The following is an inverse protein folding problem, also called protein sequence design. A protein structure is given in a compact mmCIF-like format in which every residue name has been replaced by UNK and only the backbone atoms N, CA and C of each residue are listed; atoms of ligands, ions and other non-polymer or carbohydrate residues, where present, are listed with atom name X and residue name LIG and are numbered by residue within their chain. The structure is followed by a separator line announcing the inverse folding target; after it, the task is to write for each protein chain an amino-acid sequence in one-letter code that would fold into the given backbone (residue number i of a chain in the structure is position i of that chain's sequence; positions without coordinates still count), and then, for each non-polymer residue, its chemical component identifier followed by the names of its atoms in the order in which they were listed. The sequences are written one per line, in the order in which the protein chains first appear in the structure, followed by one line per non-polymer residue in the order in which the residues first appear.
data_IF_908497765668
#
_entry.id   IF_908497765668
#
_cell.length_a   1.000
_cell.length_b   1.000
_cell.length_c   1.000
_cell.angle_alpha   90.00
_cell.angle_beta   90.00
_cell.angle_gamma   90.00
#
_symmetry.space_group_name_H-M   'P 1'
#
loop_
_entity.id
_entity.type
_entity.pdbx_description
1 polymer ?
#
# COMPACT_ATOMS: atom_id res chain seq x y z
N UNK A 1 76.03 -21.26 20.17
CA UNK A 1 74.72 -20.40 20.68
C UNK A 1 74.90 -19.69 18.86
N UNK A 2 73.75 -19.83 18.40
CA UNK A 2 73.54 -18.55 17.04
C UNK A 2 71.73 -18.26 17.81
N UNK A 3 72.17 -16.49 17.76
CA UNK A 3 71.22 -15.89 18.14
C UNK A 3 70.07 -15.55 16.45
N UNK A 4 69.30 -16.50 16.36
CA UNK A 4 68.33 -15.61 15.32
C UNK A 4 67.50 -14.60 15.41
N UNK A 5 68.02 -13.67 14.47
CA UNK A 5 66.82 -12.24 14.44
C UNK A 5 65.87 -12.24 13.58
N UNK A 6 64.74 -12.26 14.42
CA UNK A 6 63.62 -12.06 13.55
C UNK A 6 63.34 -10.93 13.56
N UNK A 7 63.11 -10.46 11.75
CA UNK A 7 62.52 -9.27 11.31
C UNK A 7 61.12 -9.54 11.15
N UNK A 8 60.48 -8.55 12.07
CA UNK A 8 59.18 -8.46 11.66
C UNK A 8 58.42 -7.48 10.69
N UNK A 9 58.03 -8.32 9.52
CA UNK A 9 57.91 -7.11 8.56
C UNK A 9 56.87 -7.00 8.47
N UNK A 10 55.85 -5.61 8.77
CA UNK A 10 54.73 -4.96 8.77
C UNK A 10 54.03 -4.83 7.53
N UNK A 11 52.75 -5.18 7.18
CA UNK A 11 52.33 -5.25 6.60
C UNK A 11 51.78 -3.59 5.85
N UNK A 12 52.31 -3.48 4.40
CA UNK A 12 51.85 -1.96 4.19
C UNK A 12 50.30 -1.84 4.20
N UNK A 13 49.77 -0.96 4.56
CA UNK A 13 48.12 -0.19 4.70
C UNK A 13 47.94 0.25 3.20
N UNK A 14 46.92 -1.29 2.71
CA UNK A 14 46.29 -0.79 1.46
C UNK A 14 45.21 0.65 1.63
N UNK A 15 45.35 1.79 1.21
CA UNK A 15 44.24 2.89 0.87
C UNK A 15 43.18 1.71 0.46
N UNK A 16 42.76 1.73 1.20
CA UNK A 16 40.85 1.55 0.18
C UNK A 16 40.49 2.82 -0.13
N UNK A 17 40.84 3.40 -1.23
CA UNK A 17 39.99 4.56 -2.34
C UNK A 17 38.46 4.16 -1.91
N UNK A 18 37.77 4.63 -1.12
CA UNK A 18 36.48 4.43 -1.16
C UNK A 18 35.93 5.52 -2.29
N UNK A 19 35.32 4.88 -3.21
CA UNK A 19 34.79 5.72 -4.80
C UNK A 19 33.92 6.33 -4.14
N UNK A 20 33.63 7.68 -4.01
CA UNK A 20 33.03 8.27 -3.30
C UNK A 20 31.93 8.02 -4.74
N UNK A 21 30.58 7.67 -4.17
CA UNK A 21 29.76 7.55 -4.68
C UNK A 21 28.54 8.61 -4.93
N UNK A 22 28.76 9.07 -6.93
CA UNK A 22 28.54 10.29 -7.87
C UNK A 22 26.55 9.94 -7.33
N UNK A 23 26.14 11.13 -6.39
CA UNK A 23 25.12 11.08 -6.48
C UNK A 23 24.00 10.65 -8.13
N UNK A 24 23.19 10.02 -7.66
CA UNK A 24 22.54 8.92 -8.98
C UNK A 24 21.72 10.26 -9.64
N UNK A 25 22.01 10.34 -10.77
CA UNK A 25 21.52 11.42 -11.79
C UNK A 25 19.85 11.09 -11.74
N UNK A 26 19.08 11.75 -11.35
CA UNK A 26 17.78 11.25 -11.88
C UNK A 26 17.64 10.28 -13.02
N UNK A 27 17.22 9.46 -13.52
CA UNK A 27 16.95 8.67 -14.36
C UNK A 27 16.05 10.17 -15.51
N UNK A 28 15.94 10.46 -16.66
CA UNK A 28 15.26 11.00 -17.43
C UNK A 28 13.87 10.47 -17.15
N UNK A 29 13.06 10.51 -16.88
CA UNK A 29 11.20 10.14 -16.65
C UNK A 29 10.69 10.03 -17.99
N UNK A 30 10.49 8.41 -18.48
CA UNK A 30 9.87 8.53 -19.49
C UNK A 30 8.44 9.29 -19.73
N UNK A 31 8.71 10.10 -20.17
CA UNK A 31 7.44 11.42 -21.19
C UNK A 31 6.94 10.26 -21.84
N UNK A 32 5.85 9.50 -21.22
CA UNK A 32 4.93 9.02 -22.58
C UNK A 32 4.11 7.97 -22.06
N UNK A 33 4.28 7.34 -20.79
CA UNK A 33 2.92 5.82 -20.55
C UNK A 33 2.98 6.27 -19.18
N UNK A 34 1.30 5.49 -19.56
CA UNK A 34 0.92 5.18 -18.27
C UNK A 34 0.75 6.74 -17.12
N UNK A 35 0.09 7.12 -17.51
CA UNK A 35 -0.22 8.67 -16.63
C UNK A 35 -1.04 8.16 -15.55
N UNK A 36 -0.76 8.05 -14.47
CA UNK A 36 -1.12 8.19 -13.15
C UNK A 36 -1.78 9.54 -12.82
N UNK A 37 -3.85 9.45 -12.96
CA UNK A 37 -4.43 10.21 -12.94
C UNK A 37 -5.36 10.79 -11.19
N UNK A 38 -5.63 11.70 -11.17
CA UNK A 38 -6.08 12.45 -9.97
C UNK A 38 -7.18 12.69 -10.47
N UNK A 39 -8.50 11.87 -9.45
CA UNK A 39 -10.09 12.29 -9.27
C UNK A 39 -10.29 13.10 -8.26
N UNK A 40 -10.76 14.20 -9.11
CA UNK A 40 -11.46 15.08 -7.87
C UNK A 40 -13.06 14.72 -7.98
N UNK A 41 -13.45 14.55 -6.54
CA UNK A 41 -14.97 14.19 -6.26
C UNK A 41 -15.70 15.89 -5.45
N UNK A 42 -16.37 16.47 -5.58
CA UNK A 42 -16.96 17.43 -4.81
C UNK A 42 -17.82 16.58 -3.94
N UNK A 43 -17.63 17.23 -2.44
CA UNK A 43 -18.27 16.63 -1.61
C UNK A 43 -19.73 17.25 -1.78
N UNK A 44 -20.08 17.98 -2.28
CA UNK A 44 -21.27 18.62 -2.61
C UNK A 44 -22.33 18.32 -4.23
N UNK A 45 -21.06 17.22 -4.54
CA UNK A 45 -21.79 16.14 -5.36
C UNK A 45 -21.26 17.57 -6.83
N UNK A 46 -21.88 16.66 -8.25
CA UNK A 46 -21.27 17.08 -9.36
C UNK A 46 -20.69 15.83 -10.27
N UNK A 47 -20.26 16.61 -11.58
CA UNK A 47 -19.00 15.82 -12.32
C UNK A 47 -17.42 15.72 -11.49
N UNK A 48 -17.40 14.58 -11.71
CA UNK A 48 -15.87 14.28 -10.98
C UNK A 48 -14.81 15.29 -12.50
N UNK A 49 -14.18 15.41 -11.72
CA UNK A 49 -13.10 16.27 -12.48
C UNK A 49 -11.41 15.15 -12.26
N UNK A 50 -10.65 15.66 -13.87
CA UNK A 50 -9.43 14.40 -13.53
C UNK A 50 -8.64 15.35 -14.19
N UNK A 51 -6.87 15.29 -12.94
CA UNK A 51 -5.69 16.13 -13.26
C UNK A 51 -5.08 14.81 -13.46
N UNK A 52 -4.09 15.70 -14.57
CA UNK A 52 -3.01 14.83 -14.83
C UNK A 52 -1.75 15.24 -14.07
N UNK A 53 -1.30 13.98 -13.30
CA UNK A 53 0.00 14.17 -12.30
C UNK A 53 1.14 13.93 -13.22
N UNK A 54 2.49 14.69 -12.92
CA UNK A 54 2.43 15.24 -11.45
C UNK A 54 1.89 16.80 -11.63
N UNK A 55 1.68 17.55 -12.79
CA UNK A 55 1.65 18.99 -12.51
C UNK A 55 0.60 19.44 -12.54
N UNK A 56 -0.36 18.21 -12.12
CA UNK A 56 -2.13 19.17 -11.58
C UNK A 56 -2.77 19.87 -12.47
N UNK A 57 -2.48 19.19 -13.64
CA UNK A 57 -3.32 19.70 -15.48
C UNK A 57 -4.58 19.44 -15.25
N UNK A 58 -5.16 19.96 -15.43
CA UNK A 58 -7.31 19.40 -15.61
C UNK A 58 -7.24 18.80 -17.22
N UNK A 59 -7.52 17.83 -16.87
CA UNK A 59 -7.91 16.90 -18.23
C UNK A 59 -9.46 17.30 -18.23
N UNK A 60 -10.00 18.57 -19.24
CA UNK A 60 -11.08 18.74 -19.91
C UNK A 60 -12.15 17.59 -20.39
N UNK A 61 -13.38 17.23 -19.78
CA UNK A 61 -14.32 16.72 -20.96
C UNK A 61 -14.53 15.21 -20.75
N UNK A 62 -13.25 14.76 -19.91
CA UNK A 62 -13.14 13.27 -19.45
C UNK A 62 -14.05 12.24 -19.02
N UNK A 63 -14.88 13.39 -17.90
CA UNK A 63 -15.76 12.09 -17.02
C UNK A 63 -17.24 13.20 -17.64
N UNK A 64 -18.23 11.63 -17.52
CA UNK A 64 -19.40 12.35 -17.59
C UNK A 64 -20.29 11.70 -16.60
N UNK A 65 -21.32 12.56 -17.11
CA UNK A 65 -22.52 12.24 -15.51
C UNK A 65 -22.34 12.83 -14.16
N UNK A 66 -23.22 12.70 -13.21
CA UNK A 66 -23.35 13.74 -11.73
C UNK A 66 -23.14 12.57 -10.58
N UNK A 67 -22.79 12.93 -9.73
CA UNK A 67 -22.64 12.02 -8.24
C UNK A 67 -23.61 12.87 -7.81
N UNK A 68 -24.06 12.08 -6.66
CA UNK A 68 -24.53 12.92 -5.64
C UNK A 68 -23.31 13.20 -5.15
N UNK A 69 -24.21 13.59 -3.62
CA UNK A 69 -23.17 14.37 -2.51
C UNK A 69 -22.36 13.42 -2.03
N UNK A 70 -21.00 12.93 -2.06
CA UNK A 70 -20.26 11.91 -1.17
C UNK A 70 -19.66 12.79 0.02
N UNK A 71 -19.34 12.09 0.90
CA UNK A 71 -18.35 12.03 1.42
C UNK A 71 -17.79 11.29 2.43
N UNK A 72 -17.41 10.15 1.50
CA UNK A 72 -15.85 9.08 1.97
C UNK A 72 -15.77 8.49 0.60
N UNK A 73 -14.58 8.44 -0.35
CA UNK A 73 -14.05 7.81 -1.21
C UNK A 73 -13.52 5.65 -0.39
N UNK A 74 -14.47 5.15 -0.65
CA UNK A 74 -13.80 3.80 -0.05
C UNK A 74 -12.48 3.12 -1.16
N UNK A 75 -12.47 3.12 -2.35
CA UNK A 75 -11.56 2.69 -3.15
C UNK A 75 -11.69 3.01 -4.57
N UNK A 76 -10.96 2.35 -5.35
CA UNK A 76 -10.82 2.58 -6.67
C UNK A 76 -10.36 0.95 -6.95
N UNK A 77 -11.04 0.42 -8.09
CA UNK A 77 -10.81 -1.34 -8.85
C UNK A 77 -9.98 -0.61 -10.10
N UNK A 78 -8.84 0.00 -10.09
CA UNK A 78 -7.77 -0.05 -10.99
C UNK A 78 -7.77 -1.56 -12.87
N UNK A 79 -8.09 -1.89 -11.98
CA UNK A 79 -8.51 -3.53 -13.13
C UNK A 79 -10.06 -3.08 -13.70
N UNK A 80 -10.97 -2.78 -13.29
CA UNK A 80 -12.07 -2.81 -13.87
C UNK A 80 -12.43 -1.18 -13.96
N UNK A 81 -11.60 -0.03 -13.90
CA UNK A 81 -11.93 1.15 -13.82
C UNK A 81 -13.30 1.51 -12.90
N UNK A 82 -13.47 1.42 -11.83
CA UNK A 82 -14.39 1.37 -11.01
C UNK A 82 -13.83 2.52 -9.52
N UNK A 83 -14.85 3.54 -9.31
CA UNK A 83 -14.57 4.16 -7.83
C UNK A 83 -15.52 3.54 -7.16
N UNK A 84 -15.65 3.36 -5.42
CA UNK A 84 -16.36 2.96 -4.64
C UNK A 84 -16.26 4.18 -4.01
N UNK A 85 -18.05 4.97 -3.81
CA UNK A 85 -18.45 5.90 -2.89
C UNK A 85 -18.68 6.13 -2.04
N UNK A 86 -19.17 6.75 -1.02
CA UNK A 86 -20.10 6.78 0.11
C UNK A 86 -20.78 7.82 -0.40
N UNK A 87 -22.42 8.19 -0.42
CA UNK A 87 -22.88 9.15 -0.31
C UNK A 87 -23.43 9.70 1.17
N UNK A 88 -23.32 10.70 1.40
CA UNK A 88 -24.34 11.20 2.43
C UNK A 88 -25.53 10.78 3.12
N UNK A 89 -26.17 10.67 2.01
CA UNK A 89 -27.57 9.55 2.52
C UNK A 89 -27.34 7.86 2.70
N UNK A 90 -25.94 7.18 3.47
CA UNK A 90 -24.90 6.13 3.10
C UNK A 90 -25.60 5.26 2.11
N UNK A 91 -25.02 5.61 1.10
CA UNK A 91 -25.07 4.57 -0.29
C UNK A 91 -24.20 4.62 -0.80
N UNK A 92 -23.45 3.27 -1.25
CA UNK A 92 -22.04 2.85 -1.69
C UNK A 92 -22.64 3.08 -3.08
N UNK A 93 -21.95 3.88 -3.71
CA UNK A 93 -21.81 3.71 -5.39
C UNK A 93 -20.76 3.11 -5.76
N UNK A 94 -20.90 2.59 -7.38
CA UNK A 94 -19.84 2.05 -7.86
C UNK A 94 -19.68 3.26 -8.76
N UNK A 95 -18.88 3.56 -9.25
CA UNK A 95 -18.78 4.72 -10.43
C UNK A 95 -17.70 4.66 -11.94
N UNK A 96 -18.27 4.05 -12.76
CA UNK A 96 -17.25 3.61 -13.63
C UNK A 96 -16.99 4.58 -14.55
N UNK A 97 -15.15 4.64 -14.35
CA UNK A 97 -14.71 6.20 -15.08
C UNK A 97 -14.84 6.01 -16.36
N UNK A 98 -15.05 5.28 -17.43
CA UNK A 98 -15.39 4.96 -18.48
C UNK A 98 -16.22 5.24 -19.10
N UNK A 99 -17.51 5.09 -18.29
CA UNK A 99 -18.75 5.38 -18.77
C UNK A 99 -19.54 6.50 -18.33
N UNK A 100 -18.91 7.04 -17.30
CA UNK A 100 -19.37 8.09 -16.28
C UNK A 100 -20.74 7.71 -15.83
N UNK A 101 -21.20 6.25 -15.69
CA UNK A 101 -22.23 6.18 -14.95
C UNK A 101 -22.41 5.51 -13.58
N UNK A 102 -23.16 5.49 -12.68
CA UNK A 102 -23.16 4.77 -11.15
C UNK A 102 -24.14 4.19 -10.90
N UNK A 103 -23.72 3.19 -10.45
CA UNK A 103 -24.79 2.16 -10.11
C UNK A 103 -24.68 2.05 -8.27
N UNK A 104 -26.16 2.29 -7.63
CA UNK A 104 -25.99 2.03 -6.37
C UNK A 104 -25.85 0.19 -6.24
N UNK A 105 -24.75 -0.02 -5.18
CA UNK A 105 -24.34 -1.23 -4.49
C UNK A 105 -25.66 -1.93 -3.37
N UNK A 106 -25.21 -0.51 -2.47
CA UNK A 106 -25.89 -0.97 -0.82
C UNK A 106 -26.68 0.35 -0.90
N UNK A 107 -27.30 0.39 0.03
CA UNK A 107 -27.78 1.32 0.94
C UNK A 107 -27.79 1.30 2.59
N UNK A 108 -27.78 2.19 3.65
CA UNK A 108 -28.08 2.25 4.76
C UNK A 108 -26.52 1.48 5.35
N UNK A 109 -25.17 2.15 4.65
CA UNK A 109 -24.21 1.70 4.51
C UNK A 109 -23.51 1.83 5.77
N UNK A 110 -22.98 1.61 6.76
CA UNK A 110 -22.22 2.10 8.06
C UNK A 110 -20.30 1.34 7.54
N UNK A 111 -20.27 1.02 7.01
CA UNK A 111 -19.22 0.25 6.94
C UNK A 111 -18.66 -0.36 5.69
N UNK A 112 -17.80 0.32 5.03
CA UNK A 112 -17.19 -0.60 3.48
C UNK A 112 -15.74 -0.87 3.28
N UNK A 113 -15.28 -1.72 2.63
CA UNK A 113 -13.71 -2.21 2.24
C UNK A 113 -13.86 -2.49 0.71
N UNK A 114 -12.77 -2.21 0.19
CA UNK A 114 -12.09 -3.02 -1.21
C UNK A 114 -10.98 -3.75 -0.43
N UNK A 115 -11.29 -5.47 -1.15
CA UNK A 115 -10.04 -6.53 -1.01
C UNK A 115 -9.42 -6.18 -2.49
N UNK A 116 -8.10 -6.59 -2.07
CA UNK A 116 -7.09 -6.58 -3.29
C UNK A 116 -7.18 -7.00 -4.49
N UNK A 117 -8.56 -8.23 -4.64
CA UNK A 117 -9.05 -8.49 -5.78
C UNK A 117 -10.11 -7.83 -6.17
N UNK A 118 -10.51 -6.41 -5.88
CA UNK A 118 -11.47 -5.72 -6.54
C UNK A 118 -12.73 -6.18 -5.62
N UNK A 119 -12.78 -6.97 -4.87
CA UNK A 119 -14.35 -6.97 -4.53
C UNK A 119 -14.85 -6.15 -3.51
N UNK A 120 -15.69 -5.22 -3.43
CA UNK A 120 -15.95 -4.17 -2.34
C UNK A 120 -16.80 -4.98 -1.55
N UNK A 121 -16.78 -4.54 -0.05
CA UNK A 121 -17.54 -5.52 0.83
C UNK A 121 -18.42 -4.51 2.11
N UNK A 122 -19.54 -3.94 1.50
CA UNK A 122 -20.50 -3.04 2.42
C UNK A 122 -21.55 -4.01 3.57
N UNK A 123 -21.19 -2.96 4.90
CA UNK A 123 -22.04 -3.75 5.86
C UNK A 123 -22.88 -2.65 6.23
N UNK A 124 -24.15 -3.24 6.61
CA UNK A 124 -25.06 -2.08 6.80
C UNK A 124 -25.46 -1.96 8.40
N UNK A 125 -26.20 -1.29 8.87
CA UNK A 125 -26.74 -1.10 10.44
C UNK A 125 -27.55 -2.12 11.18
N UNK A 126 -27.70 -3.10 9.97
CA UNK A 126 -28.25 -4.54 10.67
C UNK A 126 -27.49 -5.33 10.43
N UNK A 127 -26.35 -5.12 9.85
CA UNK A 127 -25.11 -5.93 9.50
C UNK A 127 -24.92 -6.82 8.61
N UNK A 128 -26.09 -7.02 7.98
CA UNK A 128 -26.39 -7.39 6.68
C UNK A 128 -24.82 -7.02 5.71
N UNK A 129 -23.91 -8.28 5.01
CA UNK A 129 -23.32 -8.01 3.97
C UNK A 129 -23.72 -7.78 2.79
N UNK A 130 -23.36 -6.71 1.42
CA UNK A 130 -23.34 -6.86 0.13
C UNK A 130 -21.50 -7.28 -0.18
N UNK A 131 -21.91 -8.18 -1.38
CA UNK A 131 -20.80 -7.80 -1.79
C UNK A 131 -20.61 -7.41 -3.15
N UNK A 132 -19.34 -6.53 -3.99
CA UNK A 132 -19.94 -6.21 -5.43
C UNK A 132 -18.10 -7.12 -5.82
N UNK A 133 -18.44 -7.57 -7.10
CA UNK A 133 -16.89 -8.03 -7.83
C UNK A 133 -17.50 -8.27 -9.22
N UNK A 134 -16.58 -7.42 -9.96
CA UNK A 134 -16.70 -7.86 -11.57
C UNK A 134 -18.41 -7.52 -11.84
N UNK A 135 -18.56 -6.18 -11.10
CA UNK A 135 -19.94 -5.28 -11.71
C UNK A 135 -21.17 -6.14 -11.21
N UNK A 136 -21.12 -7.56 -10.79
CA UNK A 136 -21.90 -8.72 -9.84
C UNK A 136 -22.31 -8.16 -8.48
N UNK A 137 -23.25 -8.07 -8.14
CA UNK A 137 -23.64 -7.91 -7.11
C UNK A 137 -24.18 -8.96 -6.14
N UNK A 138 -24.27 -9.31 -4.90
CA UNK A 138 -24.30 -10.51 -3.98
C UNK A 138 -24.30 -9.94 -2.39
N UNK A 139 -25.93 -10.75 -2.60
CA UNK A 139 -26.06 -9.96 -0.44
C UNK A 139 -25.74 -11.87 0.11
N UNK A 140 -25.40 -11.63 1.17
CA UNK A 140 -25.08 -12.79 1.53
C UNK A 140 -26.35 -13.11 2.81
N UNK A 141 -26.18 -14.48 2.87
CA UNK A 141 -26.95 -14.92 3.79
C UNK A 141 -27.61 -14.86 4.38
N UNK A 142 -26.03 -14.27 5.57
CA UNK A 142 -26.15 -14.11 6.79
C UNK A 142 -25.26 -13.07 7.26
N UNK A 143 -25.98 -12.39 7.98
CA UNK A 143 -25.63 -11.02 8.81
C UNK A 143 -24.24 -11.32 9.97
N UNK A 144 -23.69 -10.70 9.97
CA UNK A 144 -22.46 -10.66 10.91
C UNK A 144 -22.68 -11.11 12.09
N UNK A 145 -22.34 -11.69 13.04
CA UNK A 145 -22.90 -11.92 14.17
C UNK A 145 -22.79 -10.68 14.99
N UNK A 146 -22.16 -9.63 15.22
CA UNK A 146 -21.75 -8.38 16.06
C UNK A 146 -21.68 -7.15 15.06
N UNK A 147 -21.78 -5.84 15.34
CA UNK A 147 -21.48 -4.83 14.79
C UNK A 147 -19.86 -4.58 14.62
N UNK A 148 -19.00 -4.54 13.31
CA UNK A 148 -17.89 -4.07 13.54
C UNK A 148 -17.78 -2.50 13.67
N UNK A 149 -16.46 -3.01 14.35
CA UNK A 149 -15.39 -1.40 14.27
C UNK A 149 -14.49 -1.17 13.18
N UNK A 150 -14.49 -2.25 12.62
CA UNK A 150 -13.51 -2.11 11.41
C UNK A 150 -13.65 -3.37 10.75
N UNK A 151 -13.30 -3.05 9.12
CA UNK A 151 -13.75 -3.98 8.17
C UNK A 151 -12.51 -3.88 7.30
N UNK A 152 -12.21 -5.24 6.63
CA UNK A 152 -10.96 -4.94 5.59
C UNK A 152 -11.72 -6.05 4.84
N UNK A 153 -11.22 -5.99 3.48
CA UNK A 153 -11.23 -6.61 2.08
C UNK A 153 -10.21 -7.84 2.19
N UNK A 154 -10.12 -9.03 2.24
CA UNK A 154 -9.00 -10.27 2.12
C UNK A 154 -9.36 -10.49 0.70
N UNK A 155 -8.35 -11.53 0.35
CA UNK A 155 -8.07 -12.62 -0.65
C UNK A 155 -9.72 -13.15 -0.59
N UNK A 156 -9.60 -13.74 -2.29
CA UNK A 156 -10.78 -14.64 -2.05
C UNK A 156 -12.30 -14.17 -1.83
N UNK A 157 -12.18 -12.94 -2.10
CA UNK A 157 -13.48 -12.61 -1.57
C UNK A 157 -13.90 -13.02 -0.13
N UNK A 158 -13.23 -12.38 0.30
CA UNK A 158 -13.34 -12.66 2.48
C UNK A 158 -12.99 -11.16 3.09
N UNK A 159 -14.65 -10.99 4.03
CA UNK A 159 -15.06 -10.02 4.50
C UNK A 159 -14.18 -10.64 5.66
N UNK A 160 -13.27 -9.46 6.17
CA UNK A 160 -12.23 -9.70 7.79
C UNK A 160 -12.85 -8.23 8.35
N UNK A 161 -13.28 -8.71 9.87
CA UNK A 161 -14.02 -7.61 10.60
C UNK A 161 -13.31 -7.70 12.12
N UNK A 162 -13.59 -6.66 12.56
CA UNK A 162 -13.22 -6.53 14.25
C UNK A 162 -14.60 -6.12 14.68
N UNK A 163 -15.14 -6.71 15.74
CA UNK A 163 -16.26 -6.29 16.09
C UNK A 163 -16.32 -5.26 17.24
N UNK A 164 -17.40 -4.42 17.55
CA UNK A 164 -17.35 -3.51 18.57
C UNK A 164 -17.33 -4.01 19.92
N UNK A 165 -17.80 -5.28 20.37
CA UNK A 165 -18.05 -5.46 21.41
C UNK A 165 -17.14 -5.31 22.54
N UNK A 166 -17.56 -5.38 24.03
CA UNK A 166 -16.55 -5.08 25.11
C UNK A 166 -15.61 -6.04 24.99
N UNK A 167 -15.69 -7.33 24.80
CA UNK A 167 -14.84 -8.18 24.25
C UNK A 167 -14.31 -8.70 22.63
N UNK A 168 -13.93 -7.56 22.04
CA UNK A 168 -13.98 -7.65 20.28
C UNK A 168 -13.59 -9.07 20.17
N UNK A 169 -13.59 -9.70 19.14
CA UNK A 169 -13.87 -10.70 18.14
C UNK A 169 -13.25 -10.46 16.80
N UNK A 170 -12.47 -11.24 16.38
CA UNK A 170 -12.16 -10.75 14.84
C UNK A 170 -12.58 -12.09 13.95
N UNK A 171 -13.32 -11.18 13.10
CA UNK A 171 -13.93 -12.75 12.28
C UNK A 171 -13.51 -12.46 10.67
N UNK A 172 -13.39 -13.68 10.13
CA UNK A 172 -12.72 -14.05 8.83
C UNK A 172 -14.14 -14.58 8.06
N UNK A 173 -14.97 -14.13 7.35
CA UNK A 173 -16.33 -15.00 6.55
C UNK A 173 -16.06 -14.93 4.81
N UNK A 174 -16.57 -15.63 4.06
CA UNK A 174 -17.02 -15.40 2.99
C UNK A 174 -18.36 -15.87 2.64
N UNK A 175 -19.13 -15.75 1.06
CA UNK A 175 -20.19 -15.95 1.14
C UNK A 175 -20.75 -17.28 1.41
N UNK A 176 -19.96 -18.47 1.23
CA UNK A 176 -20.00 -19.80 0.86
C UNK A 176 -19.82 -20.52 2.40
N UNK A 177 -18.68 -19.53 3.19
CA UNK A 177 -18.59 -20.69 4.68
C UNK A 177 -18.72 -19.67 5.94
N UNK A 178 -19.31 -20.00 6.98
CA UNK A 178 -19.38 -19.26 7.69
C UNK A 178 -18.18 -18.61 8.64
N UNK A 179 -18.49 -17.95 9.53
CA UNK A 179 -17.20 -17.38 10.23
C UNK A 179 -16.13 -17.79 11.09
N UNK A 180 -15.26 -17.92 10.78
CA UNK A 180 -14.24 -18.22 11.81
C UNK A 180 -14.20 -17.13 12.89
N UNK A 181 -14.38 -17.59 14.26
CA UNK A 181 -14.33 -16.70 15.31
C UNK A 181 -13.54 -16.81 16.27
N UNK A 182 -12.69 -15.73 16.16
CA UNK A 182 -11.47 -15.08 17.64
C UNK A 182 -11.23 -14.66 18.51
N UNK A 183 -11.15 -14.28 19.69
CA UNK A 183 -10.68 -13.60 20.72
C UNK A 183 -9.77 -12.56 20.01
N UNK A 184 -10.02 -11.19 20.16
CA UNK A 184 -9.51 -10.14 19.50
C UNK A 184 -8.83 -9.15 20.94
N UNK A 185 -7.69 -8.79 21.04
CA UNK A 185 -7.39 -7.99 22.11
C UNK A 185 -8.14 -6.57 21.39
N UNK A 186 -8.64 -6.15 22.35
CA UNK A 186 -9.12 -4.50 22.02
C UNK A 186 -8.28 -3.06 22.14
N UNK A 187 -8.41 -3.01 21.09
CA UNK A 187 -7.55 -1.72 20.40
C UNK A 187 -8.19 -0.99 19.07
N UNK A 188 -8.51 0.75 19.45
CA UNK A 188 -8.93 1.69 18.44
C UNK A 188 -7.80 1.67 17.32
N UNK A 189 -6.43 1.31 17.48
CA UNK A 189 -5.39 1.34 16.13
C UNK A 189 -5.37 -0.44 15.75
N UNK A 190 -5.85 -0.43 14.68
CA UNK A 190 -6.08 -1.53 13.64
C UNK A 190 -5.77 -1.72 12.62
N UNK A 191 -4.77 -2.24 11.71
CA UNK A 191 -4.85 -2.09 10.35
C UNK A 191 -4.51 -3.67 10.01
N UNK A 192 -4.81 -4.06 8.61
CA UNK A 192 -4.38 -5.40 8.20
C UNK A 192 -3.46 -5.81 6.57
N UNK A 193 -2.86 -6.61 7.12
CA UNK A 193 -2.06 -7.04 5.68
C UNK A 193 -3.47 -6.33 4.21
N UNK A 194 -2.76 -6.49 3.23
CA UNK A 194 -3.17 -6.17 2.09
C UNK A 194 -4.17 -7.12 1.62
N UNK A 195 -3.91 -8.43 1.48
CA UNK A 195 -4.47 -9.78 1.11
C UNK A 195 -5.27 -10.44 2.20
N UNK A 196 -5.62 -9.81 3.84
CA UNK A 196 -5.85 -10.06 4.75
C UNK A 196 -5.65 -11.44 5.10
N UNK A 197 -4.48 -11.71 5.27
CA UNK A 197 -3.83 -13.09 5.94
C UNK A 197 -3.43 -12.41 7.34
N UNK A 198 -3.14 -11.14 7.41
CA UNK A 198 -3.00 -11.05 8.76
C UNK A 198 -3.04 -9.80 9.38
N UNK A 199 -4.11 -9.53 10.59
CA UNK A 199 -4.48 -8.22 11.35
C UNK A 199 -3.50 -8.09 12.09
N UNK A 200 -3.15 -6.59 12.73
CA UNK A 200 -2.61 -5.93 13.91
C UNK A 200 -3.15 -5.35 14.62
N UNK A 201 -3.10 -5.06 15.56
CA UNK A 201 -3.89 -4.67 17.16
C UNK A 201 -2.71 -4.11 17.65
N UNK A 202 -2.76 -2.03 17.81
CA UNK A 202 -2.08 -1.96 19.03
C UNK A 202 -2.53 -2.39 20.50
N UNK A 203 -1.84 -2.81 21.63
CA UNK A 203 -2.09 -3.09 22.86
C UNK A 203 -0.86 -1.88 23.61
N UNK A 204 -1.23 -1.71 25.16
CA UNK A 204 -0.23 -1.24 25.69
C UNK A 204 0.95 -1.07 26.28
N UNK A 205 1.53 -2.04 25.46
CA UNK A 205 2.76 -2.56 25.28
C UNK A 205 3.34 -3.39 24.53
N UNK A 206 3.15 -3.14 23.22
CA UNK A 206 3.11 -3.75 21.95
C UNK A 206 2.32 -3.92 20.88
N UNK A 207 2.63 -4.96 20.13
CA UNK A 207 1.19 -5.03 18.51
C UNK A 207 1.06 -6.34 19.03
N UNK A 208 0.01 -6.90 18.65
CA UNK A 208 -0.70 -8.34 18.36
C UNK A 208 -1.07 -8.46 16.90
N UNK A 209 -0.42 -9.58 16.32
CA UNK A 209 -0.44 -10.17 15.29
C UNK A 209 -1.46 -11.43 15.22
N UNK A 210 -2.36 -11.08 14.54
CA UNK A 210 -3.47 -12.47 14.38
C UNK A 210 -3.79 -13.07 12.79
N UNK A 211 -3.38 -13.93 12.56
CA UNK A 211 -4.30 -14.71 10.82
C UNK A 211 -5.36 -14.89 11.19
N UNK A 212 -6.45 -14.12 10.92
CA UNK A 212 -7.61 -14.38 10.45
C UNK A 212 -8.29 -15.93 10.62
N UNK A 213 -7.76 -16.71 10.09
CA UNK A 213 -8.63 -18.25 9.85
C UNK A 213 -8.14 -19.10 11.29
N UNK A 214 -7.22 -18.31 12.09
CA UNK A 214 -7.00 -19.10 12.87
C UNK A 214 -5.87 -20.35 13.17
N UNK A 215 -5.04 -20.57 11.60
CA UNK A 215 -4.42 -21.62 11.74
C UNK A 215 -2.89 -21.48 12.49
N UNK A 216 -2.78 -20.55 12.86
CA UNK A 216 -1.63 -19.87 13.70
C UNK A 216 -2.05 -19.28 14.86
N UNK A 217 -1.46 -19.23 16.04
CA UNK A 217 -1.36 -18.91 17.29
C UNK A 217 -1.37 -17.08 16.81
N UNK A 218 -2.23 -16.68 17.84
CA UNK A 218 -1.48 -14.90 17.78
C UNK A 218 -0.12 -14.86 18.09
N UNK A 219 0.54 -13.75 17.46
CA UNK A 219 1.81 -13.27 17.89
C UNK A 219 2.03 -11.68 18.76
N UNK A 220 2.52 -12.05 19.86
CA UNK A 220 2.98 -10.70 20.47
C UNK A 220 4.51 -10.27 20.19
N UNK A 221 4.60 -9.01 19.78
CA UNK A 221 5.86 -8.00 19.45
C UNK A 221 5.74 -6.63 20.58
N UNK A 222 6.41 -7.32 21.57
CA UNK A 222 6.69 -5.97 23.44
C UNK A 222 7.24 -5.20 22.00
N UNK A 223 7.19 -3.53 22.27
CA UNK A 223 8.10 -2.47 22.05
C UNK A 223 7.65 -1.55 23.52
N UNK A 224 8.83 -0.91 23.32
CA UNK A 224 9.28 -0.18 24.61
C UNK A 224 8.51 0.98 25.08
N UNK A 225 7.42 1.63 24.23
CA UNK A 225 6.24 2.62 24.29
C UNK A 225 4.76 1.71 23.42
N UNK A 226 3.87 3.04 24.02
CA UNK A 226 2.97 2.53 23.76
C UNK A 226 3.12 3.38 21.93
N UNK A 227 2.23 1.76 20.95
CA UNK A 227 1.98 2.21 19.44
C UNK A 227 0.80 2.77 19.93
N UNK A 228 0.86 4.50 18.69
CA UNK A 228 -0.16 5.36 18.23
C UNK A 228 -0.74 4.96 17.03
N UNK A 229 -0.28 4.35 15.93
CA UNK A 229 -0.14 3.89 14.73
C UNK A 229 0.72 2.53 14.04
N UNK A 230 -0.45 1.77 13.32
CA UNK A 230 0.41 0.80 12.79
C UNK A 230 0.11 0.77 11.40
N UNK A 231 1.02 0.63 10.71
CA UNK A 231 0.63 0.44 9.25
C UNK A 231 1.57 -0.76 8.68
N UNK A 232 1.48 -1.71 7.62
CA UNK A 232 1.48 -2.77 6.58
C UNK A 232 2.02 -2.08 5.93
N UNK A 233 3.26 -2.60 5.36
CA UNK A 233 3.89 -2.17 3.91
C UNK A 233 2.84 -2.76 3.25
N UNK A 234 3.09 -1.85 1.76
CA UNK A 234 1.96 -2.69 0.80
C UNK A 234 2.82 -3.59 0.29
N UNK A 235 3.58 -4.23 0.26
CA UNK A 235 4.71 -5.56 0.03
C UNK A 235 4.30 -6.76 0.89
N UNK A 236 3.92 -6.51 2.19
CA UNK A 236 3.20 -7.02 3.20
C UNK A 236 3.96 -7.92 3.79
N UNK A 237 5.58 -7.05 3.88
CA UNK A 237 7.11 -8.03 4.89
C UNK A 237 7.23 -7.16 5.95
N UNK A 238 7.00 -5.85 6.37
CA UNK A 238 7.24 -4.65 7.64
C UNK A 238 5.85 -4.17 7.47
N UNK A 239 6.04 -4.08 9.31
CA UNK A 239 5.27 -3.02 10.31
C UNK A 239 5.89 -1.93 10.43
N UNK A 240 5.63 -0.61 10.03
CA UNK A 240 5.99 0.71 10.60
C UNK A 240 4.94 0.95 11.80
N UNK A 241 5.18 1.31 12.57
CA UNK A 241 4.85 1.73 14.03
C UNK A 241 5.35 3.03 14.91
N UNK A 242 4.65 4.43 15.02
CA UNK A 242 4.83 5.58 15.70
C UNK A 242 4.27 5.08 17.44
N UNK A 243 5.04 5.65 17.98
CA UNK A 243 4.95 5.33 19.26
C UNK A 243 4.81 6.79 20.13
N UNK A 244 4.35 6.59 21.20
CA UNK A 244 3.58 7.39 21.85
C UNK A 244 4.83 8.75 22.53
N UNK A 245 5.86 7.88 22.80
CA UNK A 245 7.06 9.15 23.45
C UNK A 245 8.29 8.68 22.26
N UNK A 246 8.58 7.96 21.77
CA UNK A 246 9.53 7.26 21.07
C UNK A 246 9.30 8.08 19.81
N UNK A 247 10.81 8.60 19.58
CA UNK A 247 11.36 9.74 18.07
C UNK A 247 11.37 8.49 17.32
N UNK A 248 11.06 8.87 16.35
CA UNK A 248 11.08 8.01 14.68
C UNK A 248 9.68 7.30 15.05
N UNK A 249 10.08 6.11 13.91
CA UNK A 249 8.87 5.17 13.56
C UNK A 249 10.26 3.96 13.94
N UNK A 250 9.56 2.81 14.72
CA UNK A 250 9.72 1.55 14.73
C UNK A 250 9.62 0.31 13.66
N UNK A 251 10.41 0.02 13.27
CA UNK A 251 10.10 -1.06 11.76
C UNK A 251 10.03 -2.40 12.66
N UNK A 252 9.19 -3.30 12.09
CA UNK A 252 9.30 -4.46 12.49
C UNK A 252 9.16 -5.63 11.20
N UNK A 253 9.81 -6.62 11.03
CA UNK A 253 9.97 -7.56 10.23
C UNK A 253 8.66 -8.29 10.68
N UNK A 254 7.73 -8.58 9.93
CA UNK A 254 6.28 -8.96 9.84
C UNK A 254 6.34 -10.79 10.58
N UNK A 255 7.37 -11.18 9.83
CA UNK A 255 7.53 -12.80 10.01
C UNK A 255 8.37 -13.43 11.12
N UNK A 256 9.54 -12.63 11.00
CA UNK A 256 10.60 -13.08 12.44
C UNK A 256 10.13 -12.34 13.50
N UNK A 257 9.51 -11.34 13.50
CA UNK A 257 8.87 -10.28 14.73
C UNK A 257 9.68 -9.57 15.60
N UNK A 258 11.20 -9.48 14.62
CA UNK A 258 12.33 -8.73 14.99
C UNK A 258 11.72 -7.63 14.78
N UNK A 259 12.29 -6.13 15.49
CA UNK A 259 12.48 -5.10 15.76
C UNK A 259 13.55 -4.55 14.91
N UNK A 260 13.62 -4.06 13.46
CA UNK A 260 14.95 -3.94 12.33
C UNK A 260 14.84 -2.06 12.88
N UNK A 261 16.38 -2.21 12.56
CA UNK A 261 16.68 -0.96 12.48
C UNK A 261 15.26 0.55 12.53
N UNK A 262 14.87 0.98 13.15
CA UNK A 262 14.08 2.40 12.94
C UNK A 262 14.41 3.05 11.97
N UNK A 263 13.33 3.93 11.77
CA UNK A 263 13.50 5.45 10.80
C UNK A 263 13.63 6.14 11.79
N UNK A 264 14.58 7.25 11.92
CA UNK A 264 15.13 8.43 12.49
C UNK A 264 14.43 9.78 11.89
N UNK A 265 13.73 10.12 12.74
CA UNK A 265 13.01 11.43 12.43
C UNK A 265 13.10 12.52 13.56
N UNK A 266 12.78 13.95 12.78
CA UNK A 266 12.98 14.86 14.02
C UNK A 266 12.46 14.63 15.09
N UNK A 267 11.43 14.06 15.43
CA UNK A 267 10.02 14.35 16.26
C UNK A 267 9.45 13.19 16.16
N UNK A 268 8.49 13.26 17.63
CA UNK A 268 7.45 11.47 17.32
C UNK A 268 6.52 11.94 16.00
N UNK A 269 6.16 10.93 15.77
CA UNK A 269 5.05 10.76 14.21
C UNK A 269 3.34 9.92 14.79
N UNK A 270 2.61 10.82 14.29
CA UNK A 270 1.22 10.47 14.57
C UNK A 270 0.76 9.50 13.92
N UNK A 271 1.17 9.16 12.24
CA UNK A 271 0.68 8.33 11.57
C UNK A 271 1.51 8.49 10.37
N UNK A 272 1.54 7.81 9.66
CA UNK A 272 2.51 7.10 8.57
C UNK A 272 1.58 6.87 7.30
N UNK A 273 1.69 7.18 5.99
CA UNK A 273 1.61 7.11 4.59
C UNK A 273 2.59 6.27 3.72
N UNK A 274 2.58 5.31 2.77
CA UNK A 274 3.23 4.41 2.41
C UNK A 274 2.91 4.68 1.11
N UNK A 275 3.85 4.79 0.05
CA UNK A 275 4.11 4.38 -1.17
C UNK A 275 3.42 3.22 -1.74
N UNK A 276 2.65 2.86 -2.83
CA UNK A 276 2.29 1.85 -3.46
C UNK A 276 3.76 1.20 -3.75
N UNK A 277 4.66 1.63 -3.98
CA UNK A 277 5.71 0.94 -5.07
C UNK A 277 6.80 0.64 -3.55
N UNK A 278 6.41 1.27 -2.22
CA UNK A 278 7.54 1.14 -1.23
C UNK A 278 8.60 2.15 -1.09
N UNK A 279 8.80 2.91 -2.03
CA UNK A 279 10.21 3.90 -2.18
C UNK A 279 9.88 4.82 -0.79
N UNK A 280 8.82 5.41 -0.98
CA UNK A 280 8.52 6.44 -0.14
C UNK A 280 7.74 6.35 0.92
N UNK A 281 7.93 6.95 2.03
CA UNK A 281 7.46 7.19 3.41
C UNK A 281 6.81 7.95 3.72
N UNK A 282 5.70 9.01 4.00
CA UNK A 282 5.73 10.29 5.00
C UNK A 282 4.71 9.77 6.35
N UNK A 283 5.93 10.41 7.17
CA UNK A 283 5.26 10.14 8.66
C UNK A 283 5.11 11.59 8.74
N UNK A 284 3.69 12.13 9.36
CA UNK A 284 3.18 13.09 10.25
C UNK A 284 3.60 13.13 11.68
N UNK A 285 4.01 15.16 11.64
CA UNK A 285 4.81 15.12 12.87
C UNK A 285 3.29 14.75 14.23
N UNK A 286 3.54 14.58 15.05
CA UNK A 286 3.11 14.80 16.44
C UNK A 286 2.69 16.04 17.37
N UNK A 287 3.33 16.97 16.52
CA UNK A 287 3.12 18.45 16.88
C UNK A 287 3.30 19.12 15.80
N UNK A 288 2.55 20.08 15.35
CA UNK A 288 2.14 21.01 14.00
C UNK A 288 1.59 20.50 13.04
N UNK A 289 2.28 20.93 11.94
CA UNK A 289 1.78 20.50 10.98
C UNK A 289 2.40 20.17 9.27
N UNK A 290 3.88 19.78 10.37
CA UNK A 290 5.03 19.33 8.96
C UNK A 290 4.81 17.80 8.82
N UNK A 291 5.33 17.53 7.51
CA UNK A 291 4.92 15.99 6.91
C UNK A 291 6.53 15.91 6.85
N UNK A 292 7.27 14.60 7.31
CA UNK A 292 8.05 13.92 6.58
C UNK A 292 8.48 13.52 5.79
N UNK A 293 9.13 13.24 5.14
CA UNK A 293 9.32 12.58 3.35
C UNK A 293 10.65 12.22 3.86
N UNK A 294 10.71 10.65 3.71
CA UNK A 294 11.71 9.47 3.86
C UNK A 294 11.97 8.55 2.80
N UNK A 295 13.16 8.47 2.24
CA UNK A 295 13.59 7.59 0.93
C UNK A 295 13.45 6.23 1.82
N UNK A 296 12.64 5.16 1.67
CA UNK A 296 12.70 3.71 2.64
C UNK A 296 13.77 3.18 2.29
N UNK A 297 14.30 2.93 0.99
CA UNK A 297 15.35 2.05 0.88
C UNK A 297 16.62 2.66 1.75
N UNK A 298 17.00 3.68 1.71
CA UNK A 298 18.04 3.96 2.38
C UNK A 298 17.66 4.91 3.95
N UNK A 299 16.51 4.97 4.03
CA UNK A 299 15.42 5.37 5.50
C UNK A 299 16.40 6.56 5.92
N UNK A 300 16.61 7.37 5.21
CA UNK A 300 16.69 9.03 4.87
C UNK A 300 16.08 9.83 4.93
N UNK A 301 15.51 10.88 5.92
CA UNK A 301 14.41 11.71 5.60
C UNK A 301 15.25 12.69 4.71
N UNK A 302 14.70 13.21 3.53
CA UNK A 302 14.57 13.94 2.34
C UNK A 302 14.23 15.30 2.62
N UNK A 303 13.46 15.26 3.40
CA UNK A 303 12.79 16.88 3.50
C UNK A 303 11.53 16.61 4.73
N UNK A 304 11.14 17.88 4.44
CA UNK A 304 9.81 18.47 5.92
C UNK A 304 9.36 19.68 5.22
N UNK A 305 7.83 19.15 4.81
CA UNK A 305 7.22 19.97 4.61
C UNK A 305 5.70 20.20 5.33
N UNK A 306 5.14 21.55 5.21
CA UNK A 306 3.85 21.78 6.08
C UNK A 306 2.95 21.48 5.05
N UNK A 307 1.75 20.41 5.72
CA UNK A 307 0.58 19.72 5.08
C UNK A 307 -0.10 18.72 6.06
N UNK A 308 -0.69 17.97 5.21
CA UNK A 308 -2.24 16.90 6.29
C UNK A 308 -2.34 16.22 4.68
N UNK A 309 -2.91 15.02 4.80
CA UNK A 309 -3.86 14.15 4.35
C UNK A 309 -4.97 13.86 5.06
N UNK A 310 -5.98 13.34 4.09
CA UNK A 310 -7.39 12.73 4.40
C UNK A 310 -7.09 11.45 4.28
N UNK A 311 -8.32 10.82 4.65
CA UNK A 311 -8.23 9.16 4.17
C UNK A 311 -8.01 9.10 2.61
N UNK A 312 -8.64 10.07 1.73
CA UNK A 312 -9.59 9.83 0.86
C UNK A 312 -8.38 10.28 -0.28
N UNK A 313 -7.36 11.27 0.40
CA UNK A 313 -6.13 11.62 -0.56
C UNK A 313 -4.98 10.72 -0.05
N UNK A 314 -4.19 10.21 -1.38
CA UNK A 314 -3.59 9.00 -1.34
C UNK A 314 -2.21 10.36 -1.25
N UNK A 315 -1.57 9.67 -0.44
CA UNK A 315 -0.38 10.81 0.20
C UNK A 315 1.04 10.79 -0.81
N UNK A 316 0.54 9.24 -1.31
CA UNK A 316 1.83 8.93 -2.29
C UNK A 316 0.95 8.25 -3.56
N UNK A 317 0.98 9.57 -4.80
CA UNK A 317 0.27 8.74 -5.98
C UNK A 317 1.50 7.29 -6.45
N UNK A 318 0.49 6.43 -7.13
CA UNK A 318 1.05 5.94 -8.40
C UNK A 318 2.56 5.82 -9.09
N UNK A 319 2.41 7.08 -9.68
CA UNK A 319 4.06 7.64 -10.28
C UNK A 319 4.57 8.32 -9.22
N UNK A 320 4.59 8.12 -8.09
CA UNK A 320 5.73 8.72 -6.91
C UNK A 320 5.71 9.56 -6.80
N UNK A 321 4.22 10.79 -7.07
CA UNK A 321 4.15 12.12 -6.66
C UNK A 321 3.49 12.27 -5.50
N UNK A 322 4.20 12.73 -4.11
CA UNK A 322 3.59 13.27 -3.16
C UNK A 322 2.23 14.35 -3.27
N UNK A 323 1.02 14.17 -2.37
CA UNK A 323 -0.28 14.69 -2.77
C UNK A 323 -0.36 15.40 -1.34
N UNK A 324 -0.42 16.58 -1.04
CA UNK A 324 -0.78 17.21 0.37
C UNK A 324 -2.10 17.76 0.28
N UNK A 325 -2.26 18.03 1.10
CA UNK A 325 -3.42 19.19 1.79
C UNK A 325 -2.24 20.26 2.18
N UNK A 326 -2.33 21.77 1.93
CA UNK A 326 -1.56 23.06 2.68
C UNK A 326 -2.77 24.44 2.56
N UNK A 327 -3.67 24.30 3.52
CA UNK A 327 -4.09 25.15 4.20
C UNK A 327 -5.99 24.63 3.15
N UNK A 328 -6.23 25.65 2.08
CA UNK A 328 -7.13 25.48 1.35
C UNK A 328 -6.76 24.70 -0.01
N UNK A 329 -5.22 24.20 -0.29
CA UNK A 329 -5.39 24.18 -1.31
C UNK A 329 -4.44 22.41 -1.67
N UNK A 330 -4.57 22.12 -2.76
CA UNK A 330 -3.79 20.60 -2.44
C UNK A 330 -2.58 20.96 -3.41
N UNK A 331 -1.24 20.57 -3.64
CA UNK A 331 -0.07 20.59 -3.99
C UNK A 331 0.29 18.90 -4.30
N UNK A 332 0.98 19.25 -5.31
CA UNK A 332 1.72 18.21 -5.73
C UNK A 332 3.41 18.31 -5.47
N UNK A 333 4.03 17.34 -5.05
CA UNK A 333 5.30 17.21 -4.64
C UNK A 333 6.44 16.47 -5.31
N UNK A 334 7.94 16.36 -5.84
CA UNK A 334 8.38 16.05 -6.20
C UNK A 334 9.41 15.59 -4.85
N UNK A 335 9.65 14.35 -4.48
CA UNK A 335 9.88 14.00 -2.79
C UNK A 335 11.29 13.69 -2.81
N UNK A 336 12.10 13.65 -3.59
CA UNK A 336 13.68 13.59 -3.50
C UNK A 336 14.01 15.39 -3.56
N UNK A 337 13.60 15.78 -3.94
CA UNK A 337 13.97 17.04 -4.06
C UNK A 337 12.71 18.05 -2.43
N UNK A 338 11.89 17.60 -2.51
CA UNK A 338 10.76 18.52 -2.00
C UNK A 338 10.19 19.99 -3.08
N UNK A 339 10.51 19.51 -4.15
CA UNK A 339 10.05 20.87 -5.36
C UNK A 339 8.52 20.49 -5.40
N UNK A 340 7.98 21.62 -5.61
CA UNK A 340 6.61 21.99 -5.62
C UNK A 340 6.53 21.60 -7.26
N UNK A 341 5.29 20.47 -7.59
CA UNK A 341 5.04 20.36 -9.28
C UNK A 341 3.88 20.94 -9.80
N UNK A 342 3.05 21.04 -8.79
CA UNK A 342 1.67 21.57 -9.40
C UNK A 342 0.75 21.87 -8.22
N UNK A 343 -0.08 22.94 -8.10
CA UNK A 343 -1.16 23.23 -6.99
C UNK A 343 -2.36 23.58 -7.51
N UNK A 344 -3.51 23.09 -7.04
CA UNK A 344 -5.14 23.29 -6.83
C UNK A 344 -5.46 24.35 -6.16
N UNK A 345 -5.76 25.57 -6.34
CA UNK A 345 -6.36 26.20 -5.07
C UNK A 345 -7.77 25.83 -4.62
N UNK A 346 -8.29 26.00 -3.74
CA UNK A 346 -9.49 25.95 -3.01
C UNK A 346 -10.19 24.25 -2.93
N UNK A 347 -9.61 23.44 -3.30
CA UNK A 347 -9.81 22.16 -3.30
C UNK A 347 -9.31 21.09 -1.97
N UNK A 348 -9.13 21.68 -1.14
CA UNK A 348 -8.62 20.86 0.06
C UNK A 348 -9.97 20.24 0.95
N UNK A 349 -11.40 20.95 0.43
CA UNK A 349 -12.62 20.36 0.92
C UNK A 349 -13.34 18.73 -0.06
N UNK A 350 -12.41 18.74 -0.98
CA UNK A 350 -13.08 17.97 -1.91
C UNK A 350 -12.35 16.72 -1.90
N UNK A 351 -12.75 15.50 -2.28
CA UNK A 351 -12.21 14.06 -1.95
C UNK A 351 -11.29 13.47 -3.50
N UNK A 352 -10.37 13.31 -2.97
CA UNK A 352 -9.10 12.64 -4.17
C UNK A 352 -9.02 11.60 -3.76
N UNK A 353 -8.95 11.11 -5.52
CA UNK A 353 -8.10 9.80 -5.58
C UNK A 353 -6.94 9.86 -6.71
N UNK A 354 -5.91 9.21 -6.58
CA UNK A 354 -5.19 8.57 -7.45
C UNK A 354 -6.05 7.26 -8.03
N UNK A 355 -6.03 7.03 -9.06
CA UNK A 355 -5.87 6.07 -10.03
C UNK A 355 -4.94 5.69 -11.45
N UNK A 356 -4.55 4.39 -11.50
CA UNK A 356 -3.84 4.07 -12.24
C UNK A 356 -4.61 4.21 -13.79
N UNK A 357 -5.91 3.82 -13.74
CA UNK A 357 -6.81 4.04 -15.05
C UNK A 357 -6.49 4.84 -15.85
N UNK A 358 -6.12 4.17 -17.34
CA UNK A 358 -5.58 4.59 -18.42
C UNK A 358 -7.25 4.69 -19.69
N UNK A 359 -7.58 5.74 -20.34
CA UNK A 359 -8.16 5.99 -20.75
C UNK A 359 -8.64 5.36 -22.35
N UNK A 360 -9.62 4.94 -22.78
CA UNK A 360 -10.16 3.51 -23.82
C UNK A 360 -9.03 4.37 -25.06
N UNK A 361 -8.57 3.11 -25.18
CA UNK A 361 -7.21 2.91 -26.58
C UNK A 361 -6.30 2.56 -26.25
N UNK A 362 -5.58 2.19 -25.16
CA UNK A 362 -3.93 1.96 -24.62
C UNK A 362 -4.64 0.64 -23.61
N UNK A 363 -4.34 -0.62 -24.31
CA UNK A 363 -4.26 -1.40 -22.94
C UNK A 363 -3.23 -1.59 -22.09
N UNK A 364 -3.37 -1.34 -20.56
CA UNK A 364 -2.21 -1.84 -19.96
C UNK A 364 -1.61 -3.06 -20.22
N UNK A 365 -1.69 -3.97 -21.00
CA UNK A 365 -1.03 -5.25 -21.45
C UNK A 365 -0.17 -4.32 -22.72
N UNK A 366 -0.24 -3.84 -23.88
CA UNK A 366 0.38 -2.89 -24.34
C UNK A 366 1.49 -1.87 -23.54
N UNK A 367 1.07 -1.70 -22.92
CA UNK A 367 1.65 -0.61 -21.62
C UNK A 367 3.16 -0.99 -21.47
N UNK A 368 2.56 -2.28 -21.14
CA UNK A 368 3.64 -3.58 -20.43
C UNK A 368 4.54 -4.34 -21.47
N UNK A 369 3.88 -4.68 -22.84
CA UNK A 369 4.79 -5.38 -23.45
C UNK A 369 5.71 -4.82 -23.97
N UNK A 370 5.80 -3.20 -24.27
CA UNK A 370 7.01 -2.65 -24.66
C UNK A 370 7.87 -1.98 -23.41
N UNK A 371 7.85 -2.86 -22.47
CA UNK A 371 8.66 -3.30 -21.43
C UNK A 371 10.31 -3.90 -21.42
N UNK A 372 11.45 -3.59 -21.52
CA UNK A 372 12.00 -4.56 -21.53
C UNK A 372 12.18 -5.71 -20.93
N UNK A 373 11.85 -6.83 -21.52
CA UNK A 373 11.33 -8.36 -21.05
C UNK A 373 12.79 -8.58 -19.75
N UNK A 374 12.77 -9.13 -18.73
CA UNK A 374 13.19 -9.81 -17.71
C UNK A 374 14.19 -10.31 -18.89
N UNK A 375 15.78 -9.84 -18.45
CA UNK A 375 16.65 -11.08 -19.28
C UNK A 375 16.31 -12.65 -19.35
N UNK A 376 16.16 -13.14 -19.82
CA UNK A 376 15.80 -14.74 -19.97
C UNK A 376 16.65 -15.42 -19.26
N UNK A 377 16.20 -15.18 -17.89
CA UNK A 377 17.04 -16.34 -17.09
C UNK A 377 17.15 -17.40 -17.26
N UNK A 378 17.90 -18.59 -17.50
CA UNK A 378 17.82 -19.77 -17.06
C UNK A 378 18.43 -20.38 -15.68
N UNK A 379 17.38 -20.78 -15.33
CA UNK A 379 17.75 -21.62 -14.12
C UNK A 379 17.63 -20.64 -12.49
N UNK A 380 17.39 -21.05 -11.25
CA UNK A 380 17.68 -20.80 -10.00
C UNK A 380 18.06 -19.16 -9.55
N UNK A 381 17.50 -18.58 -8.58
CA UNK A 381 17.85 -17.49 -7.95
C UNK A 381 19.26 -17.53 -8.22
N UNK A 382 19.48 -16.31 -8.99
CA UNK A 382 20.82 -15.86 -9.77
C UNK A 382 20.81 -14.41 -8.22
N UNK A 383 22.46 -15.03 -7.39
CA UNK A 383 22.77 -14.27 -6.17
C UNK A 383 23.03 -12.52 -6.50
N UNK A 384 22.68 -11.62 -6.22
CA UNK A 384 22.26 -10.39 -6.65
C UNK A 384 21.58 -9.98 -7.56
N UNK A 385 20.72 -10.95 -8.35
CA UNK A 385 19.78 -10.90 -9.30
C UNK A 385 18.57 -9.78 -8.33
N UNK A 386 17.72 -8.66 -8.82
CA UNK A 386 17.03 -7.57 -8.51
C UNK A 386 15.41 -8.37 -9.28
N UNK A 387 14.27 -8.12 -8.07
CA UNK A 387 13.36 -8.99 -8.29
C UNK A 387 11.96 -7.81 -7.86
N UNK A 388 10.81 -7.38 -8.90
CA UNK A 388 9.73 -6.91 -7.92
C UNK A 388 8.55 -7.62 -7.57
N UNK A 389 9.09 -7.73 -6.34
CA UNK A 389 7.81 -8.21 -5.33
C UNK A 389 6.97 -7.94 -5.30
N UNK A 390 5.43 -8.29 -5.14
CA UNK A 390 4.42 -7.67 -5.78
C UNK A 390 3.17 -8.47 -4.59
N UNK A 391 3.80 -9.74 -3.73
CA UNK A 391 2.92 -10.32 -3.03
C UNK A 391 4.06 -11.03 -1.77
N UNK A 392 3.77 -11.23 -0.98
CA UNK A 392 4.14 -12.32 -0.08
C UNK A 392 3.03 -12.61 1.01
N UNK A 393 2.82 -14.02 0.90
CA UNK A 393 1.98 -14.67 1.62
C UNK A 393 2.48 -16.42 2.72
N UNK A 394 2.26 -16.49 4.01
CA UNK A 394 2.24 -17.97 4.17
C UNK A 394 1.42 -18.82 3.39
N UNK A 395 0.66 -18.01 2.47
CA UNK A 395 -0.54 -19.62 2.20
C UNK A 395 -0.07 -19.51 0.42
N UNK A 396 0.20 -20.62 -0.06
CA UNK A 396 1.05 -21.21 -1.40
C UNK A 396 0.49 -20.93 -2.11
N UNK A 397 -1.20 -21.43 -2.16
CA UNK A 397 -2.22 -21.25 -3.03
C UNK A 397 -2.87 -19.94 -3.63
N UNK A 398 -3.14 -19.16 -2.39
CA UNK A 398 -2.97 -17.35 -2.86
C UNK A 398 -1.67 -17.14 -3.39
N UNK A 399 -0.27 -17.09 -3.47
CA UNK A 399 0.77 -16.82 -4.01
C UNK A 399 0.58 -17.08 -5.20
N UNK A 400 -0.04 -18.79 -5.82
CA UNK A 400 0.16 -19.50 -7.02
C UNK A 400 -0.89 -18.66 -8.08
N UNK A 401 -1.99 -18.38 -7.52
CA UNK A 401 -3.26 -17.80 -7.78
C UNK A 401 -2.91 -16.60 -8.36
N UNK A 402 -2.19 -15.63 -7.41
CA UNK A 402 -1.63 -14.11 -7.60
C UNK A 402 -0.58 -14.39 -8.99
N UNK A 403 0.34 -15.42 -9.04
CA UNK A 403 1.27 -15.58 -10.01
C UNK A 403 0.94 -15.91 -11.28
N UNK A 404 -0.22 -16.70 -10.89
CA UNK A 404 -1.39 -16.99 -12.45
C UNK A 404 -1.98 -15.69 -13.09
N UNK A 405 -2.33 -14.99 -12.09
CA UNK A 405 -3.38 -13.68 -12.57
C UNK A 405 -2.09 -13.17 -13.56
N UNK A 406 -0.99 -12.61 -13.15
CA UNK A 406 -0.24 -11.90 -13.42
C UNK A 406 0.46 -12.34 -14.87
N UNK A 407 0.67 -13.81 -14.66
CA UNK A 407 1.24 -14.65 -16.27
C UNK A 407 -0.11 -14.31 -17.30
N UNK A 408 -1.33 -14.46 -16.79
CA UNK A 408 -2.19 -14.09 -17.84
C UNK A 408 -2.26 -12.73 -18.52
N UNK A 409 -1.77 -12.06 -17.49
CA UNK A 409 -1.70 -10.67 -17.91
C UNK A 409 -0.49 -10.65 -18.53
N UNK A 410 0.40 -11.28 -18.85
CA UNK A 410 1.22 -10.92 -20.11
C UNK A 410 2.94 -11.23 -19.36
N UNK A 411 2.87 -10.93 -18.13
CA UNK A 411 4.00 -10.56 -16.80
C UNK A 411 4.90 -12.13 -16.64
N UNK A 412 5.91 -12.04 -16.87
CA UNK A 412 6.70 -13.25 -16.18
C UNK A 412 6.80 -13.21 -14.27
N UNK A 413 5.55 -13.44 -14.51
CA UNK A 413 5.62 -13.84 -12.71
C UNK A 413 5.80 -15.58 -11.90
N UNK A 414 6.46 -15.38 -11.01
CA UNK A 414 6.87 -16.66 -10.42
C UNK A 414 6.77 -16.61 -8.64
N UNK A 415 6.24 -17.50 -8.40
CA UNK A 415 6.79 -17.83 -7.12
C UNK A 415 8.15 -18.22 -6.31
N UNK A 416 8.62 -17.46 -5.43
CA UNK A 416 9.69 -17.67 -4.52
C UNK A 416 9.08 -18.78 -3.55
N UNK A 417 9.73 -19.88 -3.00
CA UNK A 417 9.50 -20.48 -1.48
C UNK A 417 10.09 -19.50 -0.03
N UNK A 418 9.37 -20.08 0.24
CA UNK A 418 10.26 -19.19 1.92
C UNK A 418 11.17 -20.26 2.27
N UNK A 419 12.14 -19.11 2.65
CA UNK A 419 13.94 -19.25 2.52
C UNK A 419 13.70 -19.86 4.31
N UNK A 420 12.84 -19.21 5.16
CA UNK A 420 13.08 -20.29 6.81
C UNK A 420 11.65 -20.59 7.02
N UNK A 421 10.96 -21.35 8.02
CA UNK A 421 10.07 -21.72 8.29
C UNK A 421 9.20 -20.30 8.80
N UNK A 422 9.53 -19.34 8.96
CA UNK A 422 9.11 -18.04 9.04
C UNK A 422 8.27 -16.85 7.89
N UNK A 423 9.60 -17.36 6.93
CA UNK A 423 9.02 -16.77 5.78
C UNK A 423 7.81 -16.86 5.12
N UNK A 424 7.81 -15.90 4.02
CA UNK A 424 6.00 -16.58 3.48
C UNK A 424 6.40 -16.59 1.51
N UNK A 425 5.76 -16.88 0.98
CA UNK A 425 5.75 -17.29 -0.42
C UNK A 425 5.55 -16.05 -0.76
N UNK A 426 6.44 -15.41 -1.87
CA UNK A 426 6.80 -14.28 -2.69
C UNK A 426 6.52 -14.71 -4.11
N UNK A 427 5.79 -13.70 -4.41
CA UNK A 427 5.27 -13.40 -5.84
C UNK A 427 5.89 -12.46 -6.37
N UNK A 428 7.14 -13.04 -7.63
CA UNK A 428 8.04 -11.63 -8.13
C UNK A 428 7.37 -11.94 -9.68
N UNK A 429 8.52 -10.81 -10.27
CA UNK A 429 8.48 -10.51 -11.09
C UNK A 429 10.30 -10.09 -11.98
N UNK A 430 10.54 -11.00 -12.88
CA UNK A 430 11.79 -10.60 -13.11
C UNK A 430 12.86 -11.73 -13.17
N UNK A 431 13.73 -12.04 -12.89
CA UNK A 431 15.29 -11.33 -12.84
C UNK A 431 15.25 -10.00 -13.59
N UNK A 432 15.82 -8.70 -12.76
CA UNK A 432 15.85 -7.41 -13.60
C UNK A 432 17.60 -7.30 -13.02
N UNK A 433 18.23 -6.75 -13.92
CA UNK A 433 19.20 -7.00 -14.19
C UNK A 433 20.19 -5.10 -13.55
N UNK A 434 18.99 -4.29 -13.11
CA UNK A 434 19.35 -2.63 -12.30
C UNK A 434 17.83 -2.42 -11.18
N UNK A 435 18.13 -1.67 -10.47
CA UNK A 435 16.97 -1.46 -9.56
C UNK A 435 16.24 -0.23 -10.37
N UNK A 436 17.03 0.66 -11.12
CA UNK A 436 15.94 0.99 -11.82
C UNK A 436 14.67 0.56 -12.82
N UNK A 437 15.05 -0.10 -13.52
CA UNK A 437 14.37 -1.52 -14.61
C UNK A 437 13.36 -2.60 -13.18
N UNK A 438 13.73 -2.30 -12.15
CA UNK A 438 12.87 -3.17 -11.67
C UNK A 438 11.41 -2.21 -10.93
N UNK A 439 12.12 -1.25 -10.56
CA UNK A 439 11.47 -0.09 -10.04
C UNK A 439 10.43 0.51 -11.39
N UNK A 440 10.81 0.99 -12.63
CA UNK A 440 9.93 1.68 -13.82
C UNK A 440 9.06 0.11 -13.84
N UNK A 441 9.08 -0.97 -13.76
CA UNK A 441 8.24 -1.85 -14.05
C UNK A 441 7.50 -2.13 -13.06
N UNK A 442 7.74 -2.01 -11.93
CA UNK A 442 6.97 -1.62 -10.54
C UNK A 442 6.08 -0.36 -10.54
N UNK A 443 6.81 0.59 -11.05
CA UNK A 443 5.46 1.75 -11.04
C UNK A 443 4.48 1.24 -12.66
N UNK A 444 4.74 0.67 -13.75
CA UNK A 444 4.11 0.09 -14.39
C UNK A 444 2.96 -0.97 -14.71
N UNK A 445 3.28 -1.50 -13.67
CA UNK A 445 2.01 -2.40 -13.12
C UNK A 445 1.05 -1.61 -11.97
N UNK A 446 1.31 -0.22 -11.60
CA UNK A 446 0.24 0.25 -11.02
C UNK A 446 -0.02 -0.33 -10.02
N UNK A 447 0.96 -1.39 -8.92
CA UNK A 447 0.33 -2.27 -8.43
C UNK A 447 1.81 -1.95 -7.28
N UNK A 448 0.89 -2.04 -5.87
CA UNK A 448 1.97 -2.01 -4.47
C UNK A 448 3.22 -3.10 -4.83
N UNK A 449 3.98 -2.93 -4.93
CA UNK A 449 5.43 -4.11 -4.96
C UNK A 449 6.70 -3.31 -4.30
N UNK A 450 7.45 -4.27 -4.54
CA UNK A 450 8.94 -3.31 -3.31
C UNK A 450 9.77 -4.23 -4.75
N UNK A 451 11.20 -3.84 -4.10
CA UNK A 451 12.80 -4.24 -5.25
C UNK A 451 12.82 -5.34 -4.27
N UNK A 452 13.09 -6.73 -4.45
CA UNK A 452 13.39 -8.05 -3.13
C UNK A 452 14.75 -8.24 -4.36
N UNK A 453 15.66 -8.23 -3.40
CA UNK A 453 17.05 -9.14 -3.82
C UNK A 453 17.14 -10.70 -2.39
N UNK A 454 17.19 -11.41 -3.20
CA UNK A 454 17.76 -12.39 -2.60
C UNK A 454 18.57 -12.66 -1.35
N UNK A 455 18.99 -12.95 -0.53
CA UNK A 455 20.31 -12.94 0.60
C UNK A 455 21.30 -13.92 -0.68
N UNK A 456 21.94 -13.45 -0.06
CA UNK A 456 23.52 -13.85 -0.77
C UNK A 456 23.82 -15.07 0.38
#
# INVERSE_FOLDING_TARGET
MVLGSCHSRTPAAASSQTKEQQPLKPSPRAEGRSAAVLVRISAKGGPPRLYRLPNLTELPGTLRGRLPAVDRIVGADDDDGLLFLHSVKGEVLAYDLQSGRSDTVATGVTMAALGPDGTLFTVDAKRRVVSYSRRSRTVWPQALSAAPQAVFGGSDQRLIAVTAEKKPKLLAETVDQPAVTRPFPGSAVIDAARFGDEVASATDSGIVLMEPLGRRAASFIPLPDHPTDVSFAPAGHRLYISRKTGLGLAVVDRFTHEEMDGIALPGMARGVRLDPLGRWLLARAGIGDSVWIVDLPTKILTGSVPGAWGADLPAVSPDGTVLLRQGSDVVALRPDSVTQLGKLTGAANDLWIATGWIPSGSSRSAALADAPGPAAAAGDTAAGALYVQVSISQNKECSDGMAQQLTRAGLQARVLPPTSADDGYRVVLGPYPTREQAEDIGRKLGRPSWIYQPPQ
#
